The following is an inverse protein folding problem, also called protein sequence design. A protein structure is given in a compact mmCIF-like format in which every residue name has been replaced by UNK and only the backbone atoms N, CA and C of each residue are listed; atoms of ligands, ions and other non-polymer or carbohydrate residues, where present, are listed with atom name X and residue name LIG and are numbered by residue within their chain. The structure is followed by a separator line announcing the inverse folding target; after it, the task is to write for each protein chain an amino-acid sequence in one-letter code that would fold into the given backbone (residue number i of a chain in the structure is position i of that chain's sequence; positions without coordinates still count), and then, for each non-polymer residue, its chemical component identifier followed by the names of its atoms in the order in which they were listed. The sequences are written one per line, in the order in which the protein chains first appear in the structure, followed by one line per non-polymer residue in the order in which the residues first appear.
data_IF_306329653042
#
_entry.id   IF_306329653042
#
_cell.length_a   1.000
_cell.length_b   1.000
_cell.length_c   1.000
_cell.angle_alpha   90.00
_cell.angle_beta   90.00
_cell.angle_gamma   90.00
#
_symmetry.space_group_name_H-M   'P 1'
#
loop_
_entity.id
_entity.type
_entity.pdbx_description
1 polymer ?
#
# COMPACT_ATOMS: atom_id res chain seq x y z
N UNK A 1 6.98 16.34 -0.78
CA UNK A 1 5.92 15.31 -1.28
C UNK A 1 6.77 14.19 -1.52
N UNK A 2 5.83 12.74 -1.02
CA UNK A 2 6.47 11.75 -1.70
C UNK A 2 5.12 11.40 -2.23
N UNK A 3 5.77 10.32 -3.08
CA UNK A 3 4.93 9.12 -3.74
C UNK A 3 5.06 8.21 -3.75
N UNK A 4 4.33 6.55 -3.55
CA UNK A 4 4.01 5.73 -3.57
C UNK A 4 3.19 4.36 -3.22
N UNK A 5 3.60 3.31 -3.97
CA UNK A 5 2.15 2.61 -4.35
C UNK A 5 2.81 0.90 -4.01
N UNK A 6 2.27 0.74 -2.33
CA UNK A 6 3.02 -0.62 -1.47
C UNK A 6 2.15 -1.77 -1.52
N UNK A 7 2.86 -2.63 -1.72
CA UNK A 7 1.96 -3.92 -1.47
C UNK A 7 1.11 -4.21 -0.42
N UNK A 8 0.00 -4.76 -0.18
CA UNK A 8 -1.03 -4.81 0.58
C UNK A 8 -1.00 -5.33 1.72
N UNK A 9 0.42 -6.18 2.22
CA UNK A 9 0.82 -6.25 3.10
C UNK A 9 1.23 -5.16 4.55
N UNK A 10 0.87 -5.72 5.38
CA UNK A 10 1.33 -4.50 6.77
C UNK A 10 2.83 -4.06 6.42
N UNK A 11 3.49 -5.03 6.59
CA UNK A 11 5.23 -4.98 6.47
C UNK A 11 5.79 -3.95 5.34
N UNK A 12 4.98 -4.20 4.45
CA UNK A 12 5.38 -3.31 3.03
C UNK A 12 4.48 -1.90 2.96
N UNK A 13 3.48 -2.24 3.30
CA UNK A 13 2.97 -1.06 3.73
C UNK A 13 3.44 0.18 4.42
N UNK A 14 3.94 -0.62 5.84
CA UNK A 14 4.89 0.65 6.66
C UNK A 14 6.43 0.99 6.12
N UNK A 15 6.88 0.06 5.21
CA UNK A 15 7.91 0.35 4.72
C UNK A 15 8.13 1.28 3.61
N UNK A 16 7.13 1.09 2.66
CA UNK A 16 7.15 2.20 1.89
C UNK A 16 6.77 3.65 2.58
N UNK A 17 5.81 3.65 3.26
CA UNK A 17 5.51 5.08 3.63
C UNK A 17 6.62 5.39 4.61
N UNK A 18 7.40 4.83 5.57
CA UNK A 18 8.88 5.27 6.15
C UNK A 18 9.64 5.78 5.60
N UNK A 19 9.95 5.08 3.94
CA UNK A 19 10.72 5.44 2.97
C UNK A 19 10.96 6.63 2.39
N UNK A 20 9.14 7.11 2.40
CA UNK A 20 8.53 8.30 1.52
C UNK A 20 8.77 9.35 2.56
N UNK A 21 8.09 9.02 4.38
CA UNK A 21 8.84 9.65 4.95
C UNK A 21 9.87 10.43 5.33
N UNK A 22 10.75 9.46 5.44
CA UNK A 22 12.29 9.88 5.02
C UNK A 22 12.97 10.65 4.30
N UNK A 23 12.20 11.33 3.26
CA UNK A 23 12.55 12.09 2.47
C UNK A 23 11.87 13.50 2.59
N UNK A 24 10.85 13.73 3.45
CA UNK A 24 10.03 15.31 4.26
C UNK A 24 10.95 15.60 4.94
N UNK A 25 11.06 17.12 4.83
CA UNK A 25 11.60 17.99 5.72
C UNK A 25 10.92 17.95 7.09
N UNK A 26 11.79 18.31 8.22
CA UNK A 26 11.32 18.28 9.56
C UNK A 26 9.89 18.55 9.95
N UNK A 27 9.69 20.37 9.05
CA UNK A 27 8.55 20.79 9.45
C UNK A 27 7.08 20.08 8.68
N UNK A 28 7.17 18.88 8.31
CA UNK A 28 6.38 18.32 7.56
C UNK A 28 5.81 18.47 6.12
N UNK A 29 4.90 17.47 5.60
CA UNK A 29 4.56 17.96 3.87
C UNK A 29 3.74 16.71 3.70
N UNK A 30 3.43 16.44 2.83
CA UNK A 30 2.27 15.47 2.00
C UNK A 30 3.00 14.12 1.36
N UNK A 31 2.34 13.48 1.51
CA UNK A 31 2.55 12.08 1.01
C UNK A 31 1.41 11.28 -0.32
N UNK A 32 1.49 10.83 -0.95
CA UNK A 32 0.43 10.02 -1.73
C UNK A 32 0.80 8.46 -1.80
N UNK A 33 0.04 7.35 -1.62
CA UNK A 33 0.11 6.37 -1.59
C UNK A 33 -1.02 5.36 -2.47
N UNK A 34 -1.22 4.83 -3.27
CA UNK A 34 -1.85 3.91 -3.72
C UNK A 34 -2.53 2.79 -2.70
N UNK A 35 -3.80 2.31 -2.92
CA UNK A 35 -4.40 1.13 -2.12
C UNK A 35 -5.48 0.70 -2.65
N UNK A 36 -5.75 -0.85 -2.57
CA UNK A 36 -7.42 -1.32 -2.44
C UNK A 36 -7.74 -1.95 -1.87
N UNK A 37 -8.68 -2.10 -1.79
CA UNK A 37 -9.82 -2.59 -0.37
C UNK A 37 -9.49 -3.87 -1.09
N UNK A 38 -9.76 -4.56 -2.65
CA UNK A 38 -9.52 -5.81 -3.17
C UNK A 38 -8.49 -6.59 -2.48
N UNK A 39 -7.09 -6.01 -2.60
CA UNK A 39 -6.11 -7.07 -2.25
C UNK A 39 -5.77 -6.70 -0.76
N UNK A 40 -6.31 -5.70 0.09
CA UNK A 40 -6.73 -5.49 1.33
C UNK A 40 -7.57 -5.90 2.41
N UNK A 41 -7.67 -6.80 3.18
CA UNK A 41 -8.13 -7.24 4.13
C UNK A 41 -8.53 -6.30 4.85
N UNK A 42 -10.17 -5.74 5.60
CA UNK A 42 -10.55 -4.62 6.60
C UNK A 42 -9.28 -4.69 8.14
N UNK A 43 -9.12 -5.92 8.53
CA UNK A 43 -7.58 -5.96 9.52
C UNK A 43 -6.93 -5.47 8.98
N UNK A 44 -5.69 -5.63 7.88
CA UNK A 44 -5.07 -5.00 7.00
C UNK A 44 -5.26 -3.50 7.43
N UNK A 45 -6.34 -3.07 6.26
CA UNK A 45 -6.86 -1.23 6.45
C UNK A 45 -6.75 -0.74 8.25
N UNK A 46 -7.23 -1.82 9.08
CA UNK A 46 -7.09 -1.27 10.88
C UNK A 46 -5.73 -0.80 10.86
N UNK A 47 -4.70 -1.84 10.92
CA UNK A 47 -3.59 -1.57 10.85
C UNK A 47 -2.56 -0.36 10.14
N UNK A 48 -3.37 -0.52 8.62
CA UNK A 48 -2.83 0.79 8.15
C UNK A 48 -2.76 1.99 8.76
N UNK A 49 -4.57 2.32 8.96
CA UNK A 49 -4.87 3.36 9.87
C UNK A 49 -4.22 4.13 11.14
N UNK A 50 -4.15 2.76 12.01
CA UNK A 50 -3.38 3.12 13.09
C UNK A 50 -2.30 3.44 12.81
N UNK A 51 -1.18 2.52 12.35
CA UNK A 51 0.15 3.43 11.69
C UNK A 51 0.41 4.61 11.13
N UNK A 52 -0.81 4.75 10.09
CA UNK A 52 -1.15 6.27 9.64
C UNK A 52 -0.95 7.36 11.05
N UNK A 53 -1.60 7.26 11.64
CA UNK A 53 -1.92 7.81 13.18
C UNK A 53 -0.86 7.89 13.54
N UNK A 54 -0.46 6.61 13.95
CA UNK A 54 0.72 6.72 15.20
C UNK A 54 2.37 7.63 14.87
N UNK A 55 2.44 7.63 13.64
CA UNK A 55 3.86 8.18 12.99
C UNK A 55 3.36 9.23 12.97
N UNK A 56 2.13 10.49 13.28
CA UNK A 56 1.30 12.01 13.18
C UNK A 56 1.23 11.70 11.48
N UNK A 57 0.67 11.13 10.84
CA UNK A 57 -0.33 11.37 9.48
C UNK A 57 -1.34 11.23 9.49
N UNK A 58 -2.42 12.26 8.80
CA UNK A 58 -3.58 11.70 8.90
C UNK A 58 -3.72 11.95 6.81
N UNK A 59 -4.91 11.13 6.64
CA UNK A 59 -5.07 11.06 5.65
C UNK A 59 -6.39 12.36 5.56
N UNK A 60 -5.83 12.89 4.39
CA UNK A 60 -6.72 14.22 4.30
C UNK A 60 -7.59 14.39 2.43
N UNK A 61 -7.48 13.64 1.95
CA UNK A 61 -7.72 13.43 0.59
C UNK A 61 -7.97 11.96 0.01
N UNK A 62 -8.60 11.22 -0.73
CA UNK A 62 -9.14 9.95 -1.28
C UNK A 62 -9.59 10.05 -2.56
N UNK A 63 -8.91 10.16 -3.77
CA UNK A 63 -9.22 9.93 -5.03
C UNK A 63 -9.57 8.47 -5.21
N UNK A 64 -10.77 8.06 -5.54
CA UNK A 64 -11.67 6.54 -5.87
C UNK A 64 -11.23 6.31 -7.50
N UNK A 65 -10.49 5.01 -7.63
CA UNK A 65 -10.15 4.46 -9.05
C UNK A 65 -9.20 5.40 -9.96
N UNK A 66 -8.17 5.77 -8.93
CA UNK A 66 -7.51 6.47 -9.84
C UNK A 66 -5.85 5.67 -10.48
N UNK A 67 -5.75 4.96 -9.98
CA UNK A 67 -4.85 3.84 -10.59
C UNK A 67 -5.39 2.89 -11.01
N UNK A 68 -4.82 2.48 -13.00
CA UNK A 68 -5.36 1.76 -13.42
C UNK A 68 -3.83 0.43 -13.22
N UNK A 69 -4.73 -0.35 -12.51
CA UNK A 69 -3.47 -1.57 -13.01
C UNK A 69 -4.14 -2.60 -14.24
N UNK A 70 -2.81 -2.55 -15.05
CA UNK A 70 -3.12 -3.75 -16.35
C UNK A 70 -2.54 -4.88 -15.80
N UNK A 71 -3.26 -6.09 -17.01
CA UNK A 71 -3.08 -7.51 -16.41
C UNK A 71 -1.49 -7.61 -16.97
N UNK A 72 -0.58 -8.08 -16.37
CA UNK A 72 0.44 -7.99 -16.93
C UNK A 72 1.19 -9.80 -16.92
N UNK A 73 1.93 -10.27 -18.17
CA UNK A 73 2.10 -11.60 -18.33
C UNK A 73 2.16 -12.47 -17.08
N UNK A 74 2.88 -11.85 -16.08
CA UNK A 74 3.27 -12.78 -14.70
C UNK A 74 1.85 -12.80 -14.11
N UNK A 75 0.57 -12.15 -14.40
CA UNK A 75 -0.35 -12.60 -13.46
C UNK A 75 -0.86 -14.19 -13.06
N UNK A 76 -1.02 -14.78 -14.27
CA UNK A 76 -1.14 -16.23 -14.09
C UNK A 76 -0.16 -17.02 -13.18
N UNK A 77 1.36 -16.41 -12.79
CA UNK A 77 2.69 -17.12 -12.15
C UNK A 77 2.25 -16.72 -10.74
N UNK A 78 1.36 -15.90 -9.90
CA UNK A 78 0.84 -15.25 -9.30
C UNK A 78 -0.56 -16.79 -7.84
N UNK A 79 0.19 -16.84 -6.56
CA UNK A 79 -0.25 -17.43 -5.81
C UNK A 79 -1.90 -17.12 -5.86
N UNK A 80 -2.06 -15.79 -5.79
CA UNK A 80 -3.47 -15.61 -6.11
C UNK A 80 -4.38 -16.37 -7.12
N UNK A 81 -3.93 -15.90 -8.32
CA UNK A 81 -4.20 -16.60 -9.53
C UNK A 81 -4.35 -18.30 -9.57
N UNK A 82 -2.88 -18.68 -8.74
CA UNK A 82 -3.04 -19.90 -9.00
C UNK A 82 -4.64 -20.74 -8.46
N UNK A 83 -4.74 -20.58 -6.67
CA UNK A 83 -5.70 -21.06 -6.16
C UNK A 83 -7.10 -20.54 -6.46
N UNK A 84 -7.20 -19.21 -7.28
CA UNK A 84 -8.23 -18.69 -7.54
C UNK A 84 -9.34 -19.61 -8.08
N UNK A 85 -10.75 -19.36 -7.98
CA UNK A 85 -11.72 -20.14 -8.95
C UNK A 85 -12.11 -19.97 -10.32
N UNK A 86 -11.63 -19.18 -10.78
CA UNK A 86 -11.81 -18.14 -12.04
C UNK A 86 -10.54 -18.11 -12.20
N UNK A 87 -10.35 -19.34 -13.60
CA UNK A 87 -9.20 -18.97 -14.38
C UNK A 87 -8.69 -18.18 -14.90
N UNK A 88 -9.95 -17.55 -15.75
CA UNK A 88 -9.97 -16.18 -16.57
C UNK A 88 -9.39 -15.40 -16.06
N UNK A 89 -7.96 -14.82 -16.60
CA UNK A 89 -7.40 -13.15 -16.72
C UNK A 89 -8.29 -12.56 -16.95
N UNK A 90 -8.13 -11.12 -17.04
CA UNK A 90 -8.93 -9.71 -17.29
C UNK A 90 -7.52 -10.03 -18.83
N UNK A 91 -8.04 -8.98 -19.65
CA UNK A 91 -7.46 -8.89 -21.05
C UNK A 91 -6.95 -7.24 -20.52
N UNK A 92 -7.80 -6.39 -20.17
CA UNK A 92 -6.96 -5.10 -19.78
C UNK A 92 -6.92 -4.81 -18.35
N UNK A 93 -7.79 -3.74 -18.00
CA UNK A 93 -7.41 -3.43 -16.43
C UNK A 93 -7.93 -4.71 -15.44
N UNK A 94 -7.52 -4.96 -14.63
CA UNK A 94 -7.18 -6.22 -13.70
C UNK A 94 -8.09 -5.86 -12.75
N UNK A 95 -7.53 -4.42 -11.88
CA UNK A 95 -8.09 -3.93 -11.04
C UNK A 95 -7.80 -2.03 -10.79
N UNK A 96 -8.34 -1.56 -9.68
CA UNK A 96 -7.94 0.11 -9.76
C UNK A 96 -7.88 0.33 -7.76
N UNK A 97 -7.30 0.78 -7.97
CA UNK A 97 -6.95 1.40 -6.53
C UNK A 97 -7.13 2.55 -6.34
N UNK A 98 -7.39 3.20 -4.96
CA UNK A 98 -7.97 4.59 -4.54
C UNK A 98 -6.20 5.03 -4.59
N UNK A 99 -6.41 6.57 -5.03
CA UNK A 99 -4.98 7.46 -4.39
C UNK A 99 -5.29 8.50 -3.30
N UNK A 100 -4.29 8.01 -1.94
CA UNK A 100 -4.99 8.59 -0.64
C UNK A 100 -3.66 9.66 -0.50
N UNK A 101 -4.05 10.75 -0.17
CA UNK A 101 -3.39 11.89 0.37
C UNK A 101 -3.19 11.90 2.08
N UNK A 102 -2.22 11.87 2.32
CA UNK A 102 -2.04 12.31 3.67
C UNK A 102 -0.66 13.36 4.12
N UNK A 103 -1.05 13.66 5.05
CA UNK A 103 -0.60 15.26 5.33
C UNK A 103 0.22 14.86 6.79
N UNK A 104 1.64 14.99 7.05
CA UNK A 104 2.37 14.85 8.22
C UNK A 104 2.41 16.04 9.22
N UNK A 105 1.71 16.04 10.14
CA UNK A 105 1.46 16.72 10.95
C UNK A 105 2.84 17.09 12.04
N UNK A 106 3.45 18.19 12.45
CA UNK A 106 4.44 18.65 12.98
C UNK A 106 4.76 17.43 14.50
N UNK A 107 6.18 17.29 14.38
CA UNK A 107 6.73 16.04 15.20
C UNK A 107 6.52 14.80 14.70
N UNK A 108 5.86 14.64 13.41
CA UNK A 108 5.36 13.46 13.07
C UNK A 108 7.33 12.17 13.28
N UNK A 109 6.54 11.19 13.61
CA UNK A 109 8.06 9.92 13.34
C UNK A 109 8.32 9.78 12.51
N UNK A 110 9.74 9.67 12.37
CA UNK A 110 10.71 9.17 11.08
C UNK A 110 11.26 8.02 11.52
N UNK A 111 10.90 6.36 10.85
CA UNK A 111 11.30 5.17 10.89
C UNK A 111 11.95 4.98 9.75
N UNK A 112 12.67 4.37 9.13
CA UNK A 112 13.67 3.95 8.35
C UNK A 112 14.35 2.45 8.84
N UNK A 113 13.68 1.55 9.35
CA UNK A 113 14.14 0.39 9.93
C UNK A 113 14.46 -0.94 8.57
N UNK A 114 15.57 -0.98 8.16
CA UNK A 114 15.32 -2.55 7.26
C UNK A 114 14.11 -3.81 7.33
N UNK A 115 13.96 -3.82 6.32
CA UNK A 115 12.80 -5.36 6.54
C UNK A 115 12.87 -5.83 5.51
N UNK A 116 12.59 -7.38 5.57
CA UNK A 116 12.92 -8.73 5.34
C UNK A 116 11.73 -9.00 4.24
N UNK A 117 12.79 -9.41 3.03
CA UNK A 117 11.69 -9.23 2.11
C UNK A 117 10.98 -10.22 2.28
N UNK A 118 11.02 -11.16 3.09
CA UNK A 118 10.21 -12.93 3.02
C UNK A 118 8.83 -12.27 3.55
N UNK A 119 9.06 -10.96 4.48
CA UNK A 119 7.18 -10.13 4.52
C UNK A 119 6.36 -9.10 4.00
N UNK A 120 7.30 -9.55 2.67
CA UNK A 120 6.92 -7.76 1.89
C UNK A 120 5.52 -8.50 1.06
N UNK A 121 5.13 -9.54 0.82
CA UNK A 121 4.16 -10.16 0.02
C UNK A 121 3.39 -11.13 0.67
N UNK A 122 4.00 -11.60 2.30
CA UNK A 122 3.41 -12.27 2.33
C UNK A 122 3.19 -11.78 4.04
N UNK A 123 1.55 -12.32 4.70
CA UNK A 123 1.49 -12.43 5.92
C UNK A 123 0.18 -12.77 6.67
N UNK A 124 0.45 -13.33 7.83
CA UNK A 124 -0.75 -13.87 8.29
C UNK A 124 -1.87 -13.75 8.02
N UNK A 125 -2.55 -13.25 7.06
CA UNK A 125 -3.78 -13.00 6.22
C UNK A 125 -3.54 -13.64 4.72
N UNK A 126 -2.36 -13.98 4.66
CA UNK A 126 -2.67 -14.71 3.20
C UNK A 126 -1.22 -13.87 1.97
N UNK A 127 -1.22 -14.40 0.83
CA UNK A 127 -0.52 -13.60 0.21
C UNK A 127 -0.78 -12.52 -0.53
N UNK A 128 -0.74 -11.33 -1.08
CA UNK A 128 -0.21 -10.50 -1.91
C UNK A 128 -0.09 -10.45 -3.04
N UNK A 129 -0.51 -9.98 -4.35
CA UNK A 129 -0.10 -9.88 -5.16
C UNK A 129 1.33 -9.18 -5.36
#
# INVERSE_FOLDING_TARGET
VFVTDPPETFAAFKAFIARGIATIKDHGGAGYFGLTLRDSSIFRWQKFQKELLRIGAVITDIIQDFNDYMNWGYHEETKAAQVAPVKKAPQDIWYRSAWYRIELLPGFERTNEPISDEVFYLDEEGSTT
#
